data_IF_394005369365
#
_entry.id   IF_394005369365
#
_cell.length_a   1.000
_cell.length_b   1.000
_cell.length_c   1.000
_cell.angle_alpha   90.00
_cell.angle_beta   90.00
_cell.angle_gamma   90.00
#
_symmetry.space_group_name_H-M   'P 1'
#
loop_
_entity.id
_entity.type
_entity.pdbx_description
1 polymer ?
#
# COMPACT_ATOMS: atom_id res chain seq x y z
N UNK A 1 -34.88 9.45 -28.29
CA UNK A 1 -34.23 9.31 -27.06
C UNK A 1 -33.62 8.12 -26.58
N UNK A 2 -32.30 7.99 -26.78
CA UNK A 2 -31.60 6.87 -26.60
C UNK A 2 -31.43 6.82 -25.11
N UNK A 3 -31.26 5.44 -24.41
CA UNK A 3 -31.08 5.04 -23.32
C UNK A 3 -29.74 4.60 -23.01
N UNK A 4 -28.51 5.67 -22.68
CA UNK A 4 -27.30 5.38 -22.30
C UNK A 4 -27.51 3.74 -21.37
N UNK A 5 -26.14 2.94 -21.86
CA UNK A 5 -26.47 1.83 -20.95
C UNK A 5 -25.40 2.17 -20.02
N UNK A 6 -26.01 1.64 -18.92
CA UNK A 6 -25.82 1.35 -17.34
C UNK A 6 -24.61 0.69 -17.42
N UNK A 7 -23.20 1.19 -17.49
CA UNK A 7 -21.90 0.39 -16.93
C UNK A 7 -22.68 -0.95 -15.80
N UNK A 8 -22.50 -2.01 -16.13
CA UNK A 8 -22.80 -3.52 -15.64
C UNK A 8 -21.58 -3.70 -14.70
N UNK A 9 -21.67 -3.08 -13.16
CA UNK A 9 -20.87 -3.46 -12.05
C UNK A 9 -20.60 -4.59 -12.40
N UNK A 10 -19.08 -5.13 -12.87
CA UNK A 10 -18.62 -6.16 -13.02
C UNK A 10 -18.51 -6.98 -11.48
N UNK A 11 -19.02 -7.86 -10.86
CA UNK A 11 -18.71 -8.62 -9.34
C UNK A 11 -17.80 -9.53 -9.85
N UNK A 12 -16.68 -8.99 -9.69
CA UNK A 12 -16.10 -10.18 -8.92
C UNK A 12 -16.32 -11.82 -8.28
N UNK A 13 -16.15 -12.72 -8.61
CA UNK A 13 -16.10 -13.80 -7.87
C UNK A 13 -15.55 -13.57 -6.65
N UNK A 14 -15.67 -14.15 -5.36
CA UNK A 14 -14.63 -14.27 -4.22
C UNK A 14 -13.20 -14.74 -4.27
N UNK A 15 -13.48 -16.00 -5.54
CA UNK A 15 -12.15 -16.25 -6.14
C UNK A 15 -11.27 -15.77 -6.48
N UNK A 16 -11.75 -14.36 -7.79
CA UNK A 16 -11.16 -13.60 -7.94
C UNK A 16 -10.94 -12.44 -7.20
N UNK A 17 -11.37 -11.38 -6.23
CA UNK A 17 -11.21 -11.04 -5.18
C UNK A 17 -10.44 -10.77 -4.40
N UNK A 18 -10.19 -12.54 -3.90
CA UNK A 18 -8.95 -13.60 -3.61
C UNK A 18 -7.77 -13.06 -4.12
N UNK A 19 -7.40 -13.67 -5.19
CA UNK A 19 -6.57 -13.33 -6.00
C UNK A 19 -6.33 -12.06 -6.51
N UNK A 20 -7.10 -11.17 -6.72
CA UNK A 20 -6.59 -9.35 -6.91
C UNK A 20 -5.75 -9.30 -5.54
N UNK A 21 -6.12 -9.54 -4.50
CA UNK A 21 -6.01 -9.20 -3.22
C UNK A 21 -4.03 -9.29 -3.20
N UNK A 22 -4.72 -10.74 -3.33
CA UNK A 22 -3.04 -11.66 -3.06
C UNK A 22 -1.82 -10.88 -4.19
N UNK A 23 -2.17 -11.03 -5.23
CA UNK A 23 -1.76 -10.54 -6.35
C UNK A 23 -1.34 -8.92 -6.29
N UNK A 24 -1.96 -7.54 -5.93
CA UNK A 24 -1.17 -6.66 -5.50
C UNK A 24 -0.42 -6.38 -4.34
N UNK A 25 -0.84 -7.19 -3.28
CA UNK A 25 0.17 -7.53 -1.90
C UNK A 25 1.55 -8.30 -2.53
N UNK A 26 1.54 -8.91 -3.34
CA UNK A 26 2.57 -8.98 -3.72
C UNK A 26 3.56 -7.98 -4.65
N UNK A 27 3.13 -7.42 -5.47
CA UNK A 27 2.94 -6.13 -6.27
C UNK A 27 3.78 -5.31 -5.69
N UNK A 28 2.97 -4.87 -4.75
CA UNK A 28 3.63 -3.58 -3.05
C UNK A 28 4.90 -4.70 -2.58
N UNK A 29 4.93 -5.76 -2.38
CA UNK A 29 6.12 -6.13 -1.98
C UNK A 29 7.35 -6.03 -2.63
N UNK A 30 7.16 -6.46 -4.08
CA UNK A 30 8.27 -6.51 -5.07
C UNK A 30 8.82 -5.15 -5.11
N UNK A 31 7.96 -4.38 -4.97
CA UNK A 31 8.23 -2.76 -5.63
C UNK A 31 9.27 -2.51 -4.26
N UNK A 32 8.35 -2.52 -3.07
CA UNK A 32 9.35 -2.31 -2.07
C UNK A 32 10.79 -2.74 -1.87
N UNK A 33 10.88 -4.26 -2.52
CA UNK A 33 12.34 -5.11 -2.25
C UNK A 33 12.87 -4.16 -3.21
N UNK A 34 12.53 -4.07 -4.52
CA UNK A 34 13.48 -3.06 -5.68
C UNK A 34 13.53 -1.87 -4.84
N UNK A 35 12.99 -1.19 -4.75
CA UNK A 35 13.21 0.61 -3.82
C UNK A 35 14.46 -0.07 -2.42
N UNK A 36 14.26 -0.62 -1.78
CA UNK A 36 15.42 -0.89 -0.55
C UNK A 36 16.80 -1.77 -1.23
N UNK A 37 16.52 -2.48 -2.21
CA UNK A 37 17.94 -3.03 -3.18
C UNK A 37 18.70 -1.63 -3.47
N UNK A 38 17.85 -1.02 -4.48
CA UNK A 38 18.63 0.62 -4.60
C UNK A 38 19.07 1.49 -3.85
N UNK A 39 18.28 1.48 -2.52
CA UNK A 39 18.69 2.49 -1.14
C UNK A 39 19.84 1.97 -0.74
N UNK A 40 19.82 0.65 -0.38
CA UNK A 40 21.31 -0.17 -0.17
C UNK A 40 22.51 -0.25 -0.93
N UNK A 41 22.28 0.42 -2.04
CA UNK A 41 23.14 -0.02 -3.03
C UNK A 41 24.65 1.29 -2.45
N UNK A 42 26.06 1.12 -2.65
CA UNK A 42 26.79 2.53 -2.24
C UNK A 42 26.70 4.18 -2.75
N UNK A 43 26.36 4.78 -2.10
CA UNK A 43 25.58 6.44 -2.85
C UNK A 43 27.22 6.58 -3.31
N UNK A 44 28.39 6.10 -3.24
CA UNK A 44 29.61 6.74 -3.66
C UNK A 44 29.53 6.01 -5.62
N UNK A 45 28.45 4.53 -5.60
CA UNK A 45 28.25 4.38 -7.18
C UNK A 45 28.01 5.57 -7.79
N UNK A 46 28.41 5.39 -9.19
CA UNK A 46 27.81 6.43 -9.85
C UNK A 46 26.66 6.35 -10.35
N UNK A 47 25.71 5.49 -10.04
CA UNK A 47 24.55 4.66 -10.59
C UNK A 47 23.98 4.75 -9.24
N UNK A 48 23.92 5.11 -8.19
CA UNK A 48 23.04 4.86 -6.97
C UNK A 48 21.77 5.81 -7.37
N UNK A 49 22.27 6.89 -7.50
CA UNK A 49 20.90 7.84 -7.92
C UNK A 49 19.99 7.55 -9.39
N UNK A 50 20.44 6.62 -10.37
CA UNK A 50 19.70 6.09 -10.99
C UNK A 50 18.92 4.75 -10.64
N UNK A 51 19.35 4.14 -10.12
CA UNK A 51 18.80 3.40 -9.47
C UNK A 51 17.46 3.79 -8.40
N UNK A 52 17.85 4.53 -7.92
CA UNK A 52 16.82 4.86 -6.47
C UNK A 52 15.55 5.56 -7.88
N UNK A 53 15.83 6.80 -8.48
CA UNK A 53 15.01 7.52 -9.28
C UNK A 53 14.37 6.01 -10.12
N UNK A 54 14.82 5.08 -10.76
CA UNK A 54 14.18 4.02 -11.54
C UNK A 54 13.73 3.50 -10.60
N UNK A 55 13.12 2.78 -9.80
CA UNK A 55 12.70 2.32 -8.27
C UNK A 55 11.33 3.08 -8.04
N UNK A 56 11.60 4.26 -7.55
CA UNK A 56 10.44 5.08 -7.09
C UNK A 56 9.29 5.22 -7.89
N UNK A 57 9.18 5.38 -9.28
CA UNK A 57 7.93 5.33 -9.72
C UNK A 57 6.82 3.42 -9.73
N UNK A 58 7.82 2.84 -9.58
CA UNK A 58 6.91 1.51 -9.45
C UNK A 58 6.72 1.47 -8.18
N UNK A 59 7.46 1.83 -7.20
CA UNK A 59 7.19 2.05 -5.50
C UNK A 59 5.64 2.74 -5.22
N UNK A 60 5.57 4.06 -6.11
CA UNK A 60 4.65 4.86 -5.92
C UNK A 60 3.11 4.46 -6.92
N UNK A 61 3.40 3.87 -7.79
CA UNK A 61 1.62 3.30 -8.33
C UNK A 61 1.44 1.68 -7.66
N UNK A 62 2.69 1.19 -6.94
CA UNK A 62 2.09 0.30 -6.07
C UNK A 62 1.71 0.36 -5.26
N UNK A 63 1.94 1.19 -4.68
CA UNK A 63 1.22 1.82 -3.14
C UNK A 63 0.09 2.69 -3.56
N UNK A 64 0.09 3.25 -4.83
CA UNK A 64 -1.42 3.60 -5.10
C UNK A 64 -2.71 2.97 -5.33
N UNK A 65 -2.07 1.52 -6.23
CA UNK A 65 -2.72 0.62 -6.18
C UNK A 65 -3.05 -0.02 -4.71
N UNK A 66 -2.47 -0.07 -4.07
CA UNK A 66 -2.78 -0.39 -2.39
C UNK A 66 -3.48 0.51 -1.86
N UNK A 67 -3.69 1.56 -1.99
CA UNK A 67 -4.69 2.61 -1.13
C UNK A 67 -6.05 2.34 -1.86
N UNK A 68 -6.05 2.53 -3.40
CA UNK A 68 -7.43 1.87 -4.61
C UNK A 68 -8.11 0.09 -3.82
N UNK A 69 -7.45 -0.26 -3.49
CA UNK A 69 -7.89 -1.95 -2.97
C UNK A 69 -8.57 -1.82 -1.42
N UNK A 70 -7.58 -0.72 -0.56
CA UNK A 70 -7.96 -0.72 0.90
C UNK A 70 -9.31 0.46 1.00
N UNK A 71 -8.86 1.44 0.37
CA UNK A 71 -10.00 2.59 0.20
C UNK A 71 -11.33 2.23 -0.27
N UNK A 72 -10.82 1.53 -1.39
CA UNK A 72 -11.90 2.37 -2.75
C UNK A 72 -13.49 2.05 -2.37
N UNK A 73 -14.37 2.14 -3.04
CA UNK A 73 -15.53 1.94 -3.22
C UNK A 73 -16.36 0.73 -2.70
N UNK A 74 -15.71 -0.13 -3.07
CA UNK A 74 -15.51 -1.73 -2.64
C UNK A 74 -14.18 -2.32 -1.87
N UNK A 75 -13.82 -1.64 -1.49
CA UNK A 75 -12.29 -2.02 -0.75
C UNK A 75 -12.26 -2.56 0.75
N UNK A 76 -11.22 -3.10 0.72
CA UNK A 76 -11.15 -3.57 1.86
C UNK A 76 -11.45 -3.33 3.30
N UNK A 77 -11.79 -1.68 3.70
CA UNK A 77 -12.04 -1.04 4.34
C UNK A 77 -13.12 -1.02 5.34
N UNK A 78 -14.14 -1.05 3.48
CA UNK A 78 -15.66 -1.04 3.72
C UNK A 78 -15.90 -1.83 4.12
N UNK A 79 -15.30 -3.33 3.44
CA UNK A 79 -16.00 -4.64 3.92
C UNK A 79 -15.56 -4.76 5.43
N UNK A 80 -14.27 -4.81 6.24
CA UNK A 80 -14.18 -4.73 7.77
C UNK A 80 -15.12 -3.66 8.38
N UNK A 81 -15.53 -2.71 8.04
CA UNK A 81 -16.27 -2.05 8.87
C UNK A 81 -17.89 -2.14 8.86
N UNK A 82 -18.28 -3.11 7.49
CA UNK A 82 -19.45 -3.92 7.53
C UNK A 82 -19.26 -4.70 8.58
N UNK A 83 -18.45 -5.78 8.85
CA UNK A 83 -18.57 -6.85 9.67
C UNK A 83 -17.91 -6.53 11.19
N UNK A 84 -17.26 -5.32 11.20
CA UNK A 84 -16.52 -4.74 12.80
C UNK A 84 -16.74 -3.65 12.62
N UNK A 85 -17.91 -3.13 12.84
CA UNK A 85 -17.85 -1.58 13.19
C UNK A 85 -17.10 -0.63 14.30
N UNK A 86 -16.67 -1.58 14.98
CA UNK A 86 -16.00 -1.54 16.71
C UNK A 86 -14.40 -1.04 16.12
N UNK A 87 -13.94 -1.42 14.63
CA UNK A 87 -12.43 -0.88 14.31
C UNK A 87 -12.55 0.24 13.19
N UNK A 88 -13.71 1.01 13.42
CA UNK A 88 -13.88 2.25 13.00
C UNK A 88 -12.32 3.48 12.71
N UNK A 89 -11.77 3.37 14.19
CA UNK A 89 -10.78 4.64 14.65
C UNK A 89 -9.75 4.00 14.10
N UNK A 90 -9.56 1.72 14.13
CA UNK A 90 -8.26 1.74 13.39
C UNK A 90 -7.83 1.75 11.79
N UNK A 91 -9.41 1.34 11.48
CA UNK A 91 -9.61 2.24 9.91
C UNK A 91 -9.05 3.30 9.54
N UNK A 92 -9.22 4.37 10.16
CA UNK A 92 -9.29 5.90 10.04
C UNK A 92 -7.58 6.40 9.97
N UNK A 93 -7.43 5.52 11.12
CA UNK A 93 -5.43 5.43 11.06
C UNK A 93 -5.08 4.99 10.36
N UNK A 94 -5.39 3.41 9.62
CA UNK A 94 -4.41 3.36 8.45
C UNK A 94 -4.54 4.30 7.02
N UNK A 95 -5.62 4.93 7.19
CA UNK A 95 -5.86 5.88 5.99
C UNK A 95 -5.15 7.37 6.04
N UNK A 96 -4.99 7.63 7.22
CA UNK A 96 -4.33 8.82 7.86
C UNK A 96 -2.95 8.39 7.39
N UNK A 97 -2.33 7.08 7.68
CA UNK A 97 -1.26 6.46 7.38
C UNK A 97 -0.66 6.56 5.74
N UNK A 98 -2.18 6.04 4.80
CA UNK A 98 -1.86 6.03 3.51
C UNK A 98 -1.61 7.48 2.67
N UNK A 99 -2.26 8.32 3.57
CA UNK A 99 -1.80 10.08 2.76
C UNK A 99 -0.77 10.37 3.41
N UNK A 100 -0.35 9.71 4.46
CA UNK A 100 1.54 10.35 5.12
C UNK A 100 2.45 9.97 3.54
N UNK A 101 2.32 8.23 4.14
CA UNK A 101 2.80 7.86 3.26
C UNK A 101 3.12 8.01 1.27
N UNK A 102 1.90 8.71 1.08
CA UNK A 102 1.70 9.11 -0.25
C UNK A 102 2.21 10.27 -0.59
N UNK A 103 2.30 11.08 0.20
CA UNK A 103 2.84 12.74 0.44
C UNK A 103 4.83 12.57 0.29
N UNK A 104 4.94 11.61 1.43
CA UNK A 104 6.26 10.88 1.43
C UNK A 104 6.98 10.34 0.25
N UNK A 105 6.24 9.77 -0.34
CA UNK A 105 6.71 8.86 -1.90
C UNK A 105 6.67 10.52 -2.79
N UNK A 106 5.49 10.95 -2.67
CA UNK A 106 5.84 12.56 -3.26
C UNK A 106 6.90 13.25 -3.45
N UNK A 107 7.03 13.50 -1.47
CA UNK A 107 7.93 14.40 -1.45
C UNK A 107 9.83 13.93 -1.96
N UNK A 108 9.76 12.49 -1.50
CA UNK A 108 10.96 11.97 -2.09
C UNK A 108 11.22 12.05 -3.42
N UNK A 109 9.98 12.21 -4.79
CA UNK A 109 9.99 11.62 -6.11
C UNK A 109 10.92 13.41 -6.88
N UNK A 110 10.22 14.49 -5.70
CA UNK A 110 10.59 15.85 -6.23
C UNK A 110 12.06 16.35 -5.64
N UNK A 111 12.50 15.49 -4.83
CA UNK A 111 13.86 15.69 -4.08
C UNK A 111 15.15 14.52 -4.38
N UNK A 112 14.93 13.71 -5.55
CA UNK A 112 15.44 12.16 -5.87
C UNK A 112 17.08 12.85 -6.04
N UNK A 113 17.18 14.32 -6.65
CA UNK A 113 18.68 14.72 -6.96
C UNK A 113 19.23 15.67 -5.94
N UNK A 114 18.49 15.61 -4.61
CA UNK A 114 19.07 15.67 -3.80
C UNK A 114 20.10 15.37 -2.87
N UNK A 115 20.87 15.73 -2.11
CA UNK A 115 21.90 15.36 -1.69
C UNK A 115 21.68 13.86 -0.95
N UNK A 116 23.11 12.87 -1.51
CA UNK A 116 22.37 11.45 -1.80
C UNK A 116 22.29 10.80 -0.02
N UNK A 117 22.86 11.14 0.77
CA UNK A 117 22.72 10.57 2.28
C UNK A 117 21.43 10.90 2.44
N UNK A 118 20.68 12.63 2.40
CA UNK A 118 19.30 12.90 2.86
C UNK A 118 18.59 11.56 1.78
N UNK A 119 18.78 11.60 0.71
CA UNK A 119 17.84 10.90 -0.45
C UNK A 119 17.79 9.24 0.31
N UNK A 120 18.90 9.16 0.86
CA UNK A 120 18.88 7.39 1.31
C UNK A 120 18.06 7.21 3.35
N UNK A 121 18.74 8.57 3.53
CA UNK A 121 17.74 8.89 5.54
C UNK A 121 16.31 8.69 4.63
N UNK A 122 16.02 9.84 4.62
CA UNK A 122 14.51 9.56 3.63
C UNK A 122 13.59 8.29 3.26
N UNK A 123 14.48 8.01 2.39
CA UNK A 123 14.01 6.88 1.20
C UNK A 123 14.08 5.35 2.42
N UNK A 124 15.00 5.54 3.81
CA UNK A 124 15.01 4.74 4.86
C UNK A 124 13.58 4.73 5.62
N UNK A 125 13.68 5.83 6.01
CA UNK A 125 12.40 6.18 7.11
C UNK A 125 11.31 6.04 6.24
N UNK A 126 11.02 6.10 4.70
CA UNK A 126 9.41 5.39 4.41
C UNK A 126 9.56 4.05 4.55
N UNK A 127 10.67 3.77 3.73
CA UNK A 127 10.60 1.68 4.14
C UNK A 127 10.66 1.52 5.55
N UNK A 128 10.31 2.17 6.69
CA UNK A 128 9.95 1.86 7.94
C UNK A 128 8.30 2.23 8.05
N UNK A 129 8.17 3.27 7.51
CA UNK A 129 6.78 3.50 7.62
C UNK A 129 6.00 2.43 6.79
N UNK A 130 6.21 2.09 5.66
CA UNK A 130 5.45 0.82 5.21
C UNK A 130 5.67 -0.34 5.46
N UNK A 131 6.87 -0.77 6.01
CA UNK A 131 6.90 -1.70 7.13
C UNK A 131 5.89 -2.27 8.63
N UNK A 132 5.94 -0.74 8.92
CA UNK A 132 5.08 -0.64 10.53
C UNK A 132 3.56 -0.89 9.52
N UNK A 133 3.11 0.43 9.02
CA UNK A 133 1.84 0.12 8.31
C UNK A 133 1.43 -1.09 8.25
N UNK A 134 1.95 -1.92 7.32
CA UNK A 134 1.98 -3.81 6.77
C UNK A 134 1.26 -4.63 7.32
N UNK A 135 2.25 -4.33 8.77
CA UNK A 135 2.17 -4.52 10.08
C UNK A 135 0.44 -4.64 10.83
N UNK A 136 1.05 -3.36 10.79
CA UNK A 136 -0.62 -2.71 10.91
C UNK A 136 -2.29 -3.15 10.47
N UNK A 137 -2.15 -3.27 9.59
CA UNK A 137 -3.03 -3.85 7.94
C UNK A 137 -3.37 -5.31 8.45
N UNK A 138 -2.14 -5.81 8.78
CA UNK A 138 -2.77 -7.57 8.73
C UNK A 138 -2.84 -7.41 10.28
N UNK A 139 -2.56 -6.70 11.58
CA UNK A 139 -3.33 -7.02 12.49
C UNK A 139 -4.88 -6.31 12.64
N UNK A 140 -5.44 -5.26 11.95
CA UNK A 140 -6.49 -5.33 11.26
C UNK A 140 -7.23 -6.11 11.07
N UNK A 141 -6.75 -7.21 10.03
CA UNK A 141 -7.57 -8.53 9.63
C UNK A 141 -7.48 -9.36 10.30
N UNK A 142 -6.63 -9.73 11.19
CA UNK A 142 -6.31 -10.74 12.15
C UNK A 142 -7.49 -10.17 13.40
N UNK A 143 -7.75 -9.00 13.72
CA UNK A 143 -8.45 -8.46 14.84
C UNK A 143 -10.49 -8.31 14.14
N UNK A 144 -10.59 -8.32 13.06
CA UNK A 144 -11.49 -8.35 12.34
C UNK A 144 -12.00 -9.89 12.15
N UNK A 145 -11.25 -10.78 11.71
CA UNK A 145 -11.79 -12.43 11.49
C UNK A 145 -11.39 -13.49 12.30
N UNK A 146 -10.05 -12.81 13.14
CA UNK A 146 -9.58 -14.09 13.81
C UNK A 146 -10.37 -14.60 15.28
N UNK A 147 -11.44 -13.51 15.75
CA UNK A 147 -12.12 -14.01 16.84
C UNK A 147 -13.40 -14.59 16.32
N UNK A 148 -13.76 -14.60 15.27
CA UNK A 148 -14.78 -15.57 14.63
C UNK A 148 -14.99 -16.89 14.50
N UNK A 149 -13.73 -17.12 14.40
CA UNK A 149 -13.15 -18.58 14.60
C UNK A 149 -12.66 -19.66 16.23
N UNK A 150 -13.41 -18.95 17.09
CA UNK A 150 -13.23 -19.44 18.33
C UNK A 150 -14.74 -19.44 19.11
N UNK A 151 -15.70 -19.95 18.63
CA UNK A 151 -17.06 -19.97 19.34
C UNK A 151 -17.97 -21.22 18.90
N UNK A 152 -17.07 -22.21 18.44
CA UNK A 152 -17.39 -23.44 18.29
C UNK A 152 -16.94 -24.70 19.63
N UNK A 153 -17.34 -24.54 21.28
CA UNK A 153 -17.30 -25.69 21.93
C UNK A 153 -18.41 -26.49 21.52
#
# INVERSE_FOLDING_TARGET
MAAEPMAVRQTLTPAERIRRVLRHRAELLAAVQGFQYALTMPVAQPDWRRAVAAELPHLRAAFAAHVELTEGPDGLYAEVLADAPRLVRRVNSLGSEHAAVSAALEALARRVDADPERVRSWGSDLLRALSSHRQRGADLIHEAYATDLGGET
#
